data_IF_739744615315
#
_entry.id   IF_739744615315
#
_cell.length_a   1.000
_cell.length_b   1.000
_cell.length_c   1.000
_cell.angle_alpha   90.00
_cell.angle_beta   90.00
_cell.angle_gamma   90.00
#
_symmetry.space_group_name_H-M   'P 1'
#
loop_
_entity.id
_entity.type
_entity.pdbx_description
1 polymer ?
#
# COMPACT_ATOMS: atom_id res chain seq x y z
N UNK A 1 0.19 -27.97 22.49
CA UNK A 1 -0.56 -27.25 21.60
C UNK A 1 0.15 -26.03 20.95
N UNK A 2 0.39 -25.89 19.54
CA UNK A 2 0.43 -24.61 19.03
C UNK A 2 -0.22 -23.39 19.47
N UNK A 3 0.48 -22.09 19.85
CA UNK A 3 -0.52 -21.25 19.86
C UNK A 3 0.53 -20.34 19.41
N UNK A 4 0.17 -19.90 17.79
CA UNK A 4 0.79 -18.96 16.61
C UNK A 4 1.11 -17.40 17.43
N UNK A 5 1.83 -17.15 17.77
CA UNK A 5 2.22 -16.01 18.57
C UNK A 5 2.47 -15.15 17.07
N UNK A 6 1.93 -14.93 15.93
CA UNK A 6 1.73 -13.84 14.91
C UNK A 6 0.69 -13.13 14.82
N UNK A 7 0.50 -12.25 15.82
CA UNK A 7 -0.07 -11.11 15.76
C UNK A 7 0.30 -10.13 15.93
N UNK A 8 1.26 -9.69 14.91
CA UNK A 8 1.60 -7.99 15.32
C UNK A 8 0.62 -7.65 15.18
N UNK A 9 -0.40 -6.72 15.48
CA UNK A 9 -1.54 -5.67 15.11
C UNK A 9 -0.76 -4.91 14.26
N UNK A 10 -1.17 -4.82 13.11
CA UNK A 10 -0.82 -4.27 11.91
C UNK A 10 -1.17 -2.87 12.71
N UNK A 11 -0.17 -1.68 12.88
CA UNK A 11 -1.06 -0.09 13.59
C UNK A 11 -1.44 0.40 12.27
N UNK A 12 -1.19 -0.06 11.18
CA UNK A 12 -2.08 0.63 10.12
C UNK A 12 -3.49 0.72 9.87
N UNK A 13 -4.39 -0.05 10.34
CA UNK A 13 -5.28 -0.15 10.45
C UNK A 13 -6.37 0.90 11.08
N UNK A 14 -5.92 1.40 12.02
CA UNK A 14 -6.02 2.50 12.64
C UNK A 14 -5.23 3.83 13.05
N UNK A 15 -4.65 3.69 11.64
CA UNK A 15 -3.12 5.02 11.93
C UNK A 15 -3.65 6.27 11.26
N UNK A 16 -4.35 7.39 11.40
CA UNK A 16 -5.06 8.43 11.15
C UNK A 16 -4.42 8.99 10.06
N UNK A 17 -3.00 8.61 10.09
CA UNK A 17 -2.13 8.70 8.44
C UNK A 17 -2.69 7.78 7.74
N UNK A 18 -3.17 7.22 7.48
CA UNK A 18 -3.86 6.39 6.57
C UNK A 18 -4.37 6.58 5.20
N UNK A 19 -5.17 7.26 5.00
CA UNK A 19 -5.69 8.16 3.96
C UNK A 19 -4.83 8.79 3.43
N UNK A 20 -3.56 9.62 4.07
CA UNK A 20 -2.69 10.32 3.43
C UNK A 20 -1.98 9.52 2.50
N UNK A 21 -1.24 8.30 3.20
CA UNK A 21 -0.92 7.21 2.38
C UNK A 21 -1.03 6.41 1.36
N UNK A 22 -2.04 6.54 1.60
CA UNK A 22 -3.23 5.61 0.49
C UNK A 22 -3.36 7.00 -0.82
N UNK A 23 -3.68 8.37 -0.45
CA UNK A 23 -3.76 9.32 -1.40
C UNK A 23 -2.01 9.37 -1.82
N UNK A 24 -1.14 9.00 -1.34
CA UNK A 24 0.35 9.68 -1.95
C UNK A 24 0.50 7.77 -2.80
N UNK A 25 0.41 6.90 -2.82
CA UNK A 25 0.46 5.90 -3.36
C UNK A 25 -0.02 5.96 -4.72
N UNK A 26 -1.63 6.60 -4.53
CA UNK A 26 -2.46 6.83 -5.51
C UNK A 26 -1.85 7.82 -6.63
N UNK A 27 -1.42 9.10 -6.14
CA UNK A 27 -0.55 9.95 -7.41
C UNK A 27 0.51 8.98 -7.84
N UNK A 28 1.49 8.77 -6.89
CA UNK A 28 2.61 7.85 -7.73
C UNK A 28 2.25 6.68 -8.62
N UNK A 29 1.49 6.11 -8.40
CA UNK A 29 0.87 4.65 -9.12
C UNK A 29 0.18 5.61 -10.25
N UNK A 30 0.15 6.34 -10.85
CA UNK A 30 -1.11 7.20 -11.92
C UNK A 30 0.44 7.98 -12.21
N UNK A 31 1.34 8.50 -12.06
CA UNK A 31 2.32 8.45 -12.81
C UNK A 31 3.14 7.59 -13.47
N UNK A 32 3.35 6.45 -12.64
CA UNK A 32 4.20 5.37 -13.40
C UNK A 32 3.46 4.64 -14.01
N UNK A 33 2.17 5.25 -14.41
CA UNK A 33 0.79 4.01 -15.19
C UNK A 33 1.23 4.98 -16.26
N UNK A 34 1.06 6.41 -16.42
CA UNK A 34 1.42 7.02 -17.67
C UNK A 34 2.77 7.22 -18.10
N UNK A 35 3.72 7.14 -17.23
CA UNK A 35 4.99 6.25 -17.98
C UNK A 35 5.18 4.89 -18.10
N UNK A 36 4.22 4.64 -18.26
CA UNK A 36 4.49 2.95 -18.14
C UNK A 36 6.05 2.32 -17.26
N UNK A 37 5.82 2.66 -16.70
CA UNK A 37 6.56 2.33 -15.51
C UNK A 37 6.70 0.97 -14.36
N UNK A 38 7.11 0.09 -15.14
CA UNK A 38 7.09 -1.20 -14.38
C UNK A 38 7.44 -1.76 -13.02
N UNK A 39 8.73 -1.08 -13.63
CA UNK A 39 9.44 -0.77 -11.98
C UNK A 39 8.87 0.07 -10.73
N UNK A 40 8.63 1.36 -11.19
CA UNK A 40 7.95 2.10 -10.10
C UNK A 40 6.97 1.37 -9.62
N UNK A 41 5.90 1.04 -10.66
CA UNK A 41 4.61 0.25 -10.00
C UNK A 41 5.43 -1.16 -8.73
N UNK A 42 5.85 -1.63 -9.46
CA UNK A 42 6.47 -2.70 -8.55
C UNK A 42 7.30 -2.40 -6.59
N UNK A 43 7.63 -1.09 -6.76
CA UNK A 43 8.54 -0.40 -5.55
C UNK A 43 6.92 -0.09 -5.04
N UNK A 44 6.01 0.25 -5.57
CA UNK A 44 4.77 0.84 -4.91
C UNK A 44 4.14 -0.22 -3.99
N UNK A 45 4.11 -1.35 -5.31
CA UNK A 45 3.30 -2.94 -4.54
C UNK A 45 3.98 -2.85 -3.30
N UNK A 46 5.40 -3.12 -3.55
CA UNK A 46 6.46 -3.28 -2.06
C UNK A 46 6.28 -2.46 -1.01
N UNK A 47 6.27 -1.31 -1.18
CA UNK A 47 5.97 -0.25 0.15
C UNK A 47 4.33 -0.14 0.58
N UNK A 48 3.53 -0.50 -0.55
CA UNK A 48 2.03 -1.03 -0.02
C UNK A 48 1.92 -1.89 1.42
N UNK A 49 2.54 -3.05 0.38
CA UNK A 49 2.80 -4.37 1.56
C UNK A 49 3.36 -4.12 2.85
N UNK A 50 4.47 -3.28 2.87
CA UNK A 50 5.26 -2.58 4.45
C UNK A 50 3.94 -2.06 5.12
N UNK A 51 3.51 -0.99 4.44
CA UNK A 51 2.32 -0.51 5.33
C UNK A 51 1.23 -0.68 5.60
N UNK A 52 0.57 -2.17 5.38
CA UNK A 52 -0.47 -2.77 5.54
C UNK A 52 -1.17 -2.11 4.45
N UNK A 53 -0.95 -1.61 3.26
CA UNK A 53 -2.20 -1.02 2.62
C UNK A 53 -2.22 -2.31 1.56
N UNK A 54 -3.77 -2.16 1.16
CA UNK A 54 -3.86 -3.76 -0.07
C UNK A 54 -3.80 -2.42 -1.61
N UNK A 55 -3.43 -3.35 -2.36
CA UNK A 55 -3.21 -2.68 -3.77
C UNK A 55 -3.91 -1.93 -4.24
N UNK A 56 -5.57 -2.76 -4.44
CA UNK A 56 -6.69 -2.62 -4.59
C UNK A 56 -7.14 -0.99 -3.96
N UNK A 57 -6.32 -0.67 -2.92
CA UNK A 57 -6.96 0.74 -2.11
C UNK A 57 -6.33 2.27 -2.99
N UNK A 58 -5.71 2.00 -3.67
CA UNK A 58 -4.38 3.10 -4.53
C UNK A 58 -4.51 2.63 -5.89
N UNK A 59 -4.83 1.90 -6.33
CA UNK A 59 -4.83 1.49 -7.99
C UNK A 59 -6.19 1.43 -8.47
N UNK A 60 -7.01 1.61 -7.59
CA UNK A 60 -8.62 1.89 -8.15
C UNK A 60 -8.45 3.31 -9.05
N UNK A 61 -8.69 3.53 -10.38
CA UNK A 61 -9.31 4.52 -11.14
C UNK A 61 -10.50 4.79 -10.95
N UNK A 62 -9.73 6.04 -10.40
CA UNK A 62 -10.78 7.82 -9.98
C UNK A 62 -11.20 8.36 -11.37
#
# INVERSE_FOLDING_TARGET
MATSLFMAHSPAQSDPRRPQLVDSLRRRYAEADQRQDAAAKQALFQEAVYLGIRPDEFMALG
#
